data_IF_179776368665
#
_entry.id   IF_179776368665
#
_cell.length_a   1.000
_cell.length_b   1.000
_cell.length_c   1.000
_cell.angle_alpha   90.00
_cell.angle_beta   90.00
_cell.angle_gamma   90.00
#
_symmetry.space_group_name_H-M   'P 1'
#
loop_
_entity.id
_entity.type
_entity.pdbx_description
1 polymer ?
#
# COMPACT_ATOMS: atom_id res chain seq x y z
N UNK A 1 -2.37 5.72 10.37
CA UNK A 1 -1.72 5.38 9.12
C UNK A 1 -0.02 5.26 9.86
N UNK A 2 0.67 4.72 8.65
CA UNK A 2 1.96 4.17 9.31
C UNK A 2 2.75 4.29 10.64
N UNK A 3 2.54 5.22 11.67
CA UNK A 3 3.24 5.50 12.68
C UNK A 3 4.05 6.96 12.48
N UNK A 4 4.38 7.18 13.29
CA UNK A 4 5.91 8.52 13.53
C UNK A 4 6.79 7.60 12.67
N UNK A 5 7.62 8.59 12.23
CA UNK A 5 8.91 8.35 11.60
C UNK A 5 8.92 7.60 9.64
N UNK A 6 8.07 7.42 9.66
CA UNK A 6 7.56 6.99 8.13
C UNK A 6 7.24 7.77 7.57
N UNK A 7 7.89 8.15 5.87
CA UNK A 7 8.00 9.06 5.18
C UNK A 7 7.16 8.41 4.12
N UNK A 8 6.51 9.13 3.00
CA UNK A 8 5.86 9.01 1.60
C UNK A 8 6.95 8.80 0.87
N UNK A 9 7.89 7.90 0.44
CA UNK A 9 8.26 7.93 -0.70
C UNK A 9 7.90 7.52 -2.04
N UNK A 10 6.58 6.46 -2.04
CA UNK A 10 6.01 6.16 -3.36
C UNK A 10 4.53 6.44 -3.12
N UNK A 11 3.75 6.95 -4.44
CA UNK A 11 2.33 6.24 -4.05
C UNK A 11 1.95 5.98 -5.58
N UNK A 12 0.79 5.10 -5.63
CA UNK A 12 0.25 5.23 -7.16
C UNK A 12 -1.18 5.73 -7.16
N UNK A 13 -2.13 6.31 -8.20
CA UNK A 13 -3.60 6.19 -7.91
C UNK A 13 -4.23 5.31 -9.10
N UNK A 14 -5.25 4.73 -7.93
CA UNK A 14 -6.10 3.60 -8.44
C UNK A 14 -7.34 4.49 -8.87
N UNK A 15 -7.51 4.18 -10.76
CA UNK A 15 -8.77 4.94 -11.26
C UNK A 15 -9.26 3.87 -12.23
N UNK A 16 -10.69 3.71 -12.10
CA UNK A 16 -11.75 2.61 -12.82
C UNK A 16 -12.46 3.84 -13.14
N UNK A 17 -12.56 3.55 -15.22
CA UNK A 17 -13.80 4.39 -15.49
C UNK A 17 -13.62 5.67 -15.27
N UNK A 18 -12.33 6.27 -15.25
CA UNK A 18 -12.14 7.59 -15.28
C UNK A 18 -12.17 7.96 -13.97
N UNK A 19 -12.67 7.25 -12.80
CA UNK A 19 -12.82 7.95 -11.78
C UNK A 19 -11.82 7.22 -10.73
N UNK A 20 -11.44 8.40 -9.86
CA UNK A 20 -9.82 7.74 -8.51
C UNK A 20 -11.45 7.56 -7.70
N UNK A 21 -10.84 5.95 -7.34
CA UNK A 21 -11.23 5.09 -6.58
C UNK A 21 -10.36 5.21 -4.77
N UNK A 22 -9.56 5.07 -5.47
CA UNK A 22 -8.32 5.53 -4.07
C UNK A 22 -6.83 5.92 -4.52
N UNK A 23 -5.79 5.63 -3.36
CA UNK A 23 -4.26 5.52 -3.92
C UNK A 23 -3.72 4.48 -2.90
N UNK A 24 -2.57 4.01 -3.49
CA UNK A 24 -1.84 3.24 -2.38
C UNK A 24 -0.62 4.13 -1.76
N UNK A 25 -0.32 4.10 -1.03
CA UNK A 25 1.21 4.87 -0.68
C UNK A 25 2.07 3.64 -0.06
N UNK A 26 3.10 3.75 -0.99
CA UNK A 26 4.46 2.84 -0.04
C UNK A 26 5.23 4.48 1.21
N UNK A 27 5.12 3.95 2.06
CA UNK A 27 6.40 4.92 3.40
C UNK A 27 7.30 3.76 3.26
N UNK A 28 8.21 4.47 4.11
CA UNK A 28 10.00 4.11 4.50
C UNK A 28 9.90 4.88 6.07
N UNK A 29 10.43 4.04 6.60
CA UNK A 29 11.14 4.42 8.16
C UNK A 29 12.41 4.21 8.14
N UNK A 30 13.22 5.44 8.14
CA UNK A 30 14.98 4.97 7.76
C UNK A 30 15.50 4.57 9.15
N UNK A 31 15.08 5.05 10.22
CA UNK A 31 15.46 4.19 11.46
C UNK A 31 15.09 3.20 12.07
N UNK A 32 14.30 2.72 11.37
CA UNK A 32 13.34 1.01 11.31
C UNK A 32 13.86 0.43 10.12
N UNK A 33 14.29 0.59 9.27
CA UNK A 33 14.75 0.03 8.18
C UNK A 33 13.67 -0.72 7.52
N UNK A 34 12.39 0.13 7.77
CA UNK A 34 11.02 -1.29 7.34
C UNK A 34 10.22 -0.07 6.47
N UNK A 35 9.43 -0.79 5.65
CA UNK A 35 8.40 -0.38 4.48
C UNK A 35 7.37 -0.70 5.47
N UNK A 36 6.09 0.31 4.52
CA UNK A 36 5.03 0.04 5.13
C UNK A 36 4.31 0.66 3.68
N UNK A 37 2.87 -0.12 3.47
CA UNK A 37 1.95 0.04 2.62
C UNK A 37 0.42 0.19 3.03
N UNK A 38 -0.26 1.48 2.59
CA UNK A 38 -1.41 1.61 2.94
C UNK A 38 -2.29 1.56 1.75
N UNK A 39 -3.50 1.46 1.44
CA UNK A 39 -4.56 1.85 0.40
C UNK A 39 -5.24 2.41 0.82
N UNK A 40 -5.45 4.00 0.77
CA UNK A 40 -6.83 4.65 1.03
C UNK A 40 -7.93 4.79 -0.04
N UNK A 41 -8.93 4.74 0.32
CA UNK A 41 -10.11 5.14 -0.51
C UNK A 41 -10.34 6.70 -0.79
N UNK A 42 -10.67 6.85 -2.03
CA UNK A 42 -11.23 8.35 -2.46
C UNK A 42 -12.72 8.04 -3.15
N UNK A 43 -13.13 7.07 -3.37
CA UNK A 43 -14.28 6.67 -3.72
C UNK A 43 -15.14 5.58 -2.17
N UNK A 44 -16.33 5.98 -2.40
CA UNK A 44 -17.05 5.35 -1.40
C UNK A 44 -16.55 5.40 0.37
N UNK A 45 -16.01 6.74 0.75
CA UNK A 45 -15.64 6.34 1.91
C UNK A 45 -16.26 6.45 3.11
N UNK A 46 -16.03 6.09 4.05
CA UNK A 46 -17.31 5.78 5.07
C UNK A 46 -18.11 4.19 4.38
N UNK A 47 -18.32 3.81 3.20
CA UNK A 47 -18.98 2.48 3.33
C UNK A 47 -18.41 1.55 3.02
N UNK A 48 -18.20 0.74 3.86
CA UNK A 48 -17.50 -0.64 3.87
C UNK A 48 -17.49 -1.33 2.52
N UNK A 49 -15.97 -1.59 2.13
CA UNK A 49 -16.01 -1.80 0.48
C UNK A 49 -15.14 -2.70 0.37
N UNK A 50 -14.76 -3.75 -0.46
CA UNK A 50 -13.59 -4.94 -0.58
C UNK A 50 -12.79 -3.43 -0.70
N UNK A 51 -11.10 -3.38 0.20
CA UNK A 51 -10.15 -2.85 -0.49
C UNK A 51 -8.76 -3.84 0.27
N UNK A 52 -8.04 -3.60 -0.73
CA UNK A 52 -6.65 -4.79 -0.70
C UNK A 52 -5.43 -3.92 -0.82
N UNK A 53 -4.12 -4.31 0.58
CA UNK A 53 -2.70 -3.62 0.04
C UNK A 53 -2.32 -4.98 0.62
N UNK A 54 -1.35 -4.52 -0.52
CA UNK A 54 0.13 -5.60 -0.25
C UNK A 54 1.49 -4.76 0.12
N UNK A 55 2.54 -5.96 0.69
CA UNK A 55 4.09 -5.60 0.32
C UNK A 55 4.56 -6.94 0.33
N UNK A 56 5.34 -6.95 -0.71
CA UNK A 56 6.19 -8.36 -1.10
C UNK A 56 7.98 -7.54 -1.26
N UNK A 57 8.56 -8.32 0.13
CA UNK A 57 10.41 -8.05 -0.05
C UNK A 57 10.71 -8.91 -0.75
N UNK A 58 11.34 -8.62 -1.58
CA UNK A 58 12.29 -9.51 -2.47
C UNK A 58 12.62 -10.76 -1.59
N UNK A 59 12.46 -12.05 -2.14
CA UNK A 59 12.95 -13.52 -1.76
C UNK A 59 12.19 -13.81 -0.37
N UNK A 60 11.17 -12.99 0.08
CA UNK A 60 10.11 -13.13 1.41
C UNK A 60 8.81 -13.40 0.17
N UNK A 61 8.11 -14.35 1.41
CA UNK A 61 7.06 -14.11 0.91
C UNK A 61 5.90 -12.83 1.08
N UNK A 62 4.52 -12.89 0.12
CA UNK A 62 3.67 -11.73 0.12
C UNK A 62 3.05 -11.50 1.29
N UNK A 63 2.99 -10.21 1.89
CA UNK A 63 2.00 -10.06 2.96
C UNK A 63 1.02 -9.14 2.37
N UNK A 64 -0.50 -9.55 2.39
CA UNK A 64 -1.57 -9.17 2.01
C UNK A 64 -2.45 -8.55 3.33
N UNK A 65 -2.96 -7.35 3.03
CA UNK A 65 -4.57 -7.01 3.92
C UNK A 65 -5.48 -6.72 3.14
N UNK A 66 -6.84 -7.78 3.17
CA UNK A 66 -7.81 -7.84 2.19
C UNK A 66 -8.78 -7.90 3.08
N UNK A 67 -10.46 -6.93 3.26
CA UNK A 67 -11.04 -6.94 3.91
C UNK A 67 -11.91 -5.53 3.08
N UNK A 68 -13.27 -5.78 4.10
CA UNK A 68 -14.49 -4.63 3.88
C UNK A 68 -13.90 -3.35 4.59
N UNK A 69 -13.35 -2.44 4.17
CA UNK A 69 -12.98 -1.25 4.80
C UNK A 69 -14.08 -0.20 4.64
N UNK A 70 -13.70 0.94 5.38
CA UNK A 70 -14.77 2.10 5.56
C UNK A 70 -13.99 2.90 4.54
N UNK A 71 -12.63 3.11 5.28
CA UNK A 71 -11.79 3.95 4.99
C UNK A 71 -10.13 3.74 3.92
N UNK A 72 -9.66 2.95 4.77
CA UNK A 72 -8.35 2.24 4.04
C UNK A 72 -7.93 1.08 4.55
N UNK A 73 -7.17 -0.02 3.83
CA UNK A 73 -6.19 -1.28 4.26
C UNK A 73 -5.28 -1.16 4.93
N UNK A 74 -4.64 -1.76 5.50
CA UNK A 74 -3.19 -1.97 6.11
C UNK A 74 -3.35 -0.94 7.36
N UNK A 75 -1.90 -1.12 8.05
CA UNK A 75 -0.58 -0.94 7.44
C UNK A 75 -0.35 -2.60 7.19
N UNK A 76 0.27 -2.86 5.98
CA UNK A 76 1.55 -3.92 5.80
C UNK A 76 2.90 -3.49 6.31
N UNK A 77 3.42 -3.97 7.22
CA UNK A 77 4.87 -3.58 7.08
C UNK A 77 5.80 -4.76 7.21
N UNK A 78 6.85 -4.52 6.92
CA UNK A 78 8.00 -5.46 6.54
C UNK A 78 9.23 -4.75 6.32
N UNK A 79 10.70 -5.41 7.18
CA UNK A 79 11.91 -4.78 7.11
C UNK A 79 12.39 -5.51 5.91
N UNK A 80 13.38 -4.51 5.13
CA UNK A 80 13.59 -4.54 3.90
C UNK A 80 14.79 -3.55 3.28
N UNK A 81 15.17 -3.00 4.54
CA UNK A 81 16.58 -1.94 4.18
C UNK A 81 17.56 -2.72 3.22
N UNK A 82 18.04 -1.90 2.46
CA UNK A 82 18.84 -2.43 0.95
C UNK A 82 18.06 -3.65 -0.13
N UNK A 83 17.03 -4.24 0.71
CA UNK A 83 16.65 -4.86 -0.42
C UNK A 83 15.27 -4.43 -0.91
N UNK A 84 15.16 -4.69 -2.81
CA UNK A 84 13.64 -4.30 -3.21
C UNK A 84 12.67 -4.78 -2.46
N UNK A 85 11.51 -4.08 -2.97
CA UNK A 85 10.27 -4.42 -2.50
C UNK A 85 9.09 -4.35 -3.23
N UNK A 86 8.12 -4.91 -3.61
CA UNK A 86 7.01 -4.62 -4.77
C UNK A 86 5.99 -4.52 -3.55
N UNK A 87 5.20 -3.34 -3.84
CA UNK A 87 3.51 -3.11 -3.45
C UNK A 87 2.76 -2.82 -4.35
N UNK A 88 1.21 -2.49 -3.33
CA UNK A 88 0.31 -2.44 -4.08
C UNK A 88 -1.14 -2.72 -3.22
N UNK A 89 -2.47 -2.57 -3.99
CA UNK A 89 -3.39 -2.79 -3.84
C UNK A 89 -4.57 -2.47 -4.79
N UNK A 90 -6.07 -2.41 -3.80
CA UNK A 90 -6.94 -2.07 -5.24
C UNK A 90 -8.34 -1.61 -4.50
N UNK A 91 -9.02 -0.91 -4.54
CA UNK A 91 -10.00 0.06 -4.28
C UNK A 91 -10.61 0.02 -5.42
N UNK A 92 -12.48 -0.31 -5.55
CA UNK A 92 -13.52 0.50 -6.09
C UNK A 92 -13.28 -0.15 -7.39
N UNK A 93 -12.79 -1.14 -7.79
CA UNK A 93 -12.54 -2.21 -9.13
C UNK A 93 -11.23 -1.75 -10.15
N UNK A 94 -10.61 -0.55 -9.37
CA UNK A 94 -9.16 -0.60 -9.24
C UNK A 94 -7.80 -0.87 -8.60
N UNK A 95 -7.08 -1.18 -9.67
CA UNK A 95 -5.27 -1.99 -8.82
C UNK A 95 -4.97 -1.27 -9.37
N UNK A 96 -3.68 -1.58 -8.60
CA UNK A 96 -1.93 -1.18 -8.89
C UNK A 96 -0.75 -2.19 -7.99
N UNK A 97 -0.25 -2.69 -9.52
CA UNK A 97 1.15 -3.72 -8.59
C UNK A 97 2.21 -3.00 -9.42
N UNK A 98 3.41 -2.74 -8.28
CA UNK A 98 4.58 -1.71 -8.84
C UNK A 98 5.25 -3.53 -9.40
N UNK A 99 6.64 -3.15 -9.78
CA UNK A 99 7.81 -4.21 -9.95
C UNK A 99 8.24 -4.02 -8.31
N UNK A 100 9.38 -4.50 -8.94
CA UNK A 100 10.55 -4.47 -7.33
C UNK A 100 11.20 -3.09 -7.93
N UNK A 101 11.16 -2.64 -6.47
CA UNK A 101 11.76 -1.53 -7.05
C UNK A 101 11.73 -1.05 -5.31
N UNK A 102 12.28 0.32 -5.08
CA UNK A 102 12.84 0.73 -3.38
C UNK A 102 14.13 -0.06 -2.72
N UNK A 103 15.28 -0.20 -3.77
CA UNK A 103 15.99 -1.36 -2.87
C UNK A 103 17.12 -0.82 -2.26
N UNK A 104 17.09 0.40 -1.69
CA UNK A 104 18.06 1.30 -1.00
C UNK A 104 18.01 1.10 0.77
#
# INVERSE_FOLDING_TARGET
MCGSGYQVIDSATLTAGGVRQGRVYLLYSIAAGTNCVVTLKDADVGRATTVTTYLEVQGKARQTASGSYQYYAGPVRANAAGVCVKWGGSAGGASYASPFEHCD
#
